data_IF_758030672148
#
_entry.id   IF_758030672148
#
_cell.length_a   1.000
_cell.length_b   1.000
_cell.length_c   1.000
_cell.angle_alpha   90.00
_cell.angle_beta   90.00
_cell.angle_gamma   90.00
#
_symmetry.space_group_name_H-M   'P 1'
#
loop_
_entity.id
_entity.type
_entity.pdbx_description
1 polymer ?
#
# COMPACT_ATOMS: atom_id res chain seq x y z
N UNK A 1 18.07 -22.37 65.87
CA UNK A 1 16.89 -22.72 64.78
C UNK A 1 17.71 -22.73 64.20
N UNK A 2 17.45 -24.05 63.00
CA UNK A 2 17.08 -24.37 61.48
C UNK A 2 18.80 -24.12 60.45
N UNK A 3 19.31 -24.88 60.78
CA UNK A 3 20.39 -25.62 59.81
C UNK A 3 20.00 -25.73 58.39
N UNK A 4 19.36 -24.82 57.87
CA UNK A 4 18.53 -25.08 56.77
C UNK A 4 18.46 -23.69 55.71
N UNK A 5 19.34 -22.51 56.56
CA UNK A 5 19.88 -21.15 55.64
C UNK A 5 21.15 -21.35 55.01
N UNK A 6 21.59 -21.75 55.35
CA UNK A 6 23.36 -22.31 55.04
C UNK A 6 23.29 -22.92 53.69
N UNK A 7 22.86 -24.24 53.42
CA UNK A 7 22.45 -24.84 52.28
C UNK A 7 21.68 -24.01 51.47
N UNK A 8 20.86 -23.23 51.47
CA UNK A 8 19.97 -22.69 49.92
C UNK A 8 20.59 -21.53 49.79
N UNK A 9 21.32 -20.80 50.72
CA UNK A 9 22.33 -20.42 49.83
C UNK A 9 23.87 -20.56 48.73
N UNK A 10 23.89 -21.57 48.94
CA UNK A 10 25.57 -22.45 48.08
C UNK A 10 24.78 -22.84 47.36
N UNK A 11 23.42 -23.59 46.91
CA UNK A 11 22.85 -24.25 46.06
C UNK A 11 22.33 -22.92 44.92
N UNK A 12 22.05 -22.06 45.39
CA UNK A 12 21.42 -20.94 44.24
C UNK A 12 23.22 -20.41 43.70
N UNK A 13 23.96 -20.13 44.95
CA UNK A 13 25.11 -20.30 44.06
C UNK A 13 25.88 -20.64 43.31
N UNK A 14 25.76 -22.13 43.08
CA UNK A 14 26.14 -23.20 42.35
C UNK A 14 25.27 -22.94 41.06
N UNK A 15 24.33 -23.01 40.99
CA UNK A 15 23.27 -22.29 40.26
C UNK A 15 23.54 -21.37 39.15
N UNK A 16 24.29 -20.20 39.66
CA UNK A 16 24.59 -19.35 39.29
C UNK A 16 26.19 -19.68 38.31
N UNK A 17 26.96 -20.20 38.94
CA UNK A 17 28.08 -20.69 38.24
C UNK A 17 27.94 -21.55 36.92
N UNK A 18 27.14 -22.16 37.72
CA UNK A 18 26.56 -23.64 35.45
C UNK A 18 25.93 -22.29 34.86
N UNK A 19 25.49 -21.46 34.70
CA UNK A 19 24.90 -20.51 34.32
C UNK A 19 26.58 -19.41 33.19
N UNK A 20 27.41 -19.86 33.77
CA UNK A 20 28.95 -19.66 32.56
C UNK A 20 29.30 -20.88 32.16
N UNK A 21 28.50 -22.24 32.04
CA UNK A 21 28.73 -22.76 30.65
C UNK A 21 29.24 -21.88 29.71
N UNK A 22 30.22 -22.10 29.55
CA UNK A 22 31.12 -21.57 28.18
C UNK A 22 30.38 -20.93 27.06
N UNK A 23 30.41 -19.60 26.78
CA UNK A 23 29.81 -18.97 25.54
C UNK A 23 30.95 -20.23 24.89
N UNK A 24 31.32 -20.89 24.40
CA UNK A 24 31.46 -21.99 23.13
C UNK A 24 30.93 -20.79 22.25
N UNK A 25 31.47 -19.93 21.49
CA UNK A 25 31.31 -19.18 20.39
C UNK A 25 31.01 -20.41 19.20
N UNK A 26 30.06 -20.62 19.76
CA UNK A 26 29.04 -21.59 18.69
C UNK A 26 28.75 -20.34 17.60
N UNK A 27 29.89 -19.92 16.41
CA UNK A 27 30.20 -19.85 15.07
C UNK A 27 29.62 -20.77 14.29
N UNK A 28 28.11 -20.67 14.00
CA UNK A 28 27.98 -21.41 13.19
C UNK A 28 27.49 -20.48 11.64
N UNK A 29 29.03 -20.45 11.04
CA UNK A 29 29.08 -20.06 9.74
C UNK A 29 28.12 -20.66 8.80
N UNK A 30 27.05 -20.10 7.99
CA UNK A 30 26.57 -20.52 6.95
C UNK A 30 27.64 -20.28 5.85
N UNK A 31 28.19 -21.11 5.81
CA UNK A 31 28.85 -21.12 4.05
C UNK A 31 27.49 -21.49 3.22
N UNK A 32 26.66 -20.37 2.39
CA UNK A 32 26.08 -20.78 1.56
C UNK A 32 26.80 -21.52 0.17
N UNK A 33 28.10 -21.92 0.24
CA UNK A 33 28.37 -22.13 -1.23
C UNK A 33 27.13 -22.79 -2.54
N UNK A 34 27.44 -22.42 -3.50
CA UNK A 34 26.44 -22.17 -4.60
C UNK A 34 25.09 -21.26 -4.18
N UNK A 35 25.72 -20.13 -3.60
CA UNK A 35 24.54 -19.03 -4.05
C UNK A 35 24.58 -18.40 -5.55
N UNK A 36 23.94 -19.38 -6.24
CA UNK A 36 23.85 -18.69 -7.83
C UNK A 36 22.79 -17.24 -7.56
N UNK A 37 23.45 -16.45 -7.65
CA UNK A 37 22.60 -14.50 -7.63
C UNK A 37 22.35 -15.08 -9.53
N UNK A 38 21.07 -15.46 -9.65
CA UNK A 38 20.72 -15.28 -11.05
C UNK A 38 20.42 -14.11 -11.08
N UNK A 39 21.09 -12.99 -12.75
CA UNK A 39 20.82 -11.62 -12.80
C UNK A 39 19.09 -11.35 -13.21
N UNK A 40 18.76 -10.87 -13.07
CA UNK A 40 17.14 -10.94 -13.81
C UNK A 40 17.37 -11.09 -15.66
N UNK A 41 17.01 -11.87 -16.21
CA UNK A 41 16.55 -11.80 -17.17
C UNK A 41 16.19 -10.57 -17.95
N UNK A 42 16.51 -10.20 -18.88
CA UNK A 42 16.42 -8.76 -19.52
C UNK A 42 16.56 -9.30 -21.03
N UNK A 43 15.36 -10.25 -21.92
CA UNK A 43 15.30 -10.97 -22.98
C UNK A 43 14.29 -9.81 -23.55
N UNK A 44 14.04 -9.13 -24.47
CA UNK A 44 13.29 -8.47 -25.25
C UNK A 44 13.57 -8.92 -26.57
N UNK A 45 13.04 -9.03 -27.95
CA UNK A 45 12.62 -9.53 -28.80
C UNK A 45 11.68 -8.95 -29.88
N UNK A 46 12.16 -7.90 -30.93
CA UNK A 46 11.16 -7.17 -31.21
C UNK A 46 11.23 -8.59 -32.83
N UNK A 47 10.02 -9.24 -33.12
CA UNK A 47 9.89 -9.68 -34.41
C UNK A 47 8.95 -9.49 -35.58
N UNK A 48 8.89 -9.86 -36.40
CA UNK A 48 7.81 -9.50 -37.73
C UNK A 48 6.47 -10.13 -37.48
N UNK A 49 5.82 -10.49 -39.04
CA UNK A 49 3.89 -10.92 -38.53
C UNK A 49 4.53 -12.10 -38.75
N UNK A 50 5.43 -13.19 -39.17
CA UNK A 50 5.84 -14.54 -39.08
C UNK A 50 6.82 -14.74 -37.90
N UNK A 51 7.22 -14.25 -36.85
CA UNK A 51 7.96 -14.34 -35.93
C UNK A 51 9.68 -14.59 -36.42
N UNK A 52 9.87 -13.98 -37.15
CA UNK A 52 11.49 -13.86 -37.28
C UNK A 52 11.78 -12.72 -36.53
N UNK A 53 13.23 -12.67 -35.79
CA UNK A 53 13.69 -10.98 -35.34
C UNK A 53 13.93 -10.48 -36.33
N UNK A 54 13.37 -9.04 -36.40
CA UNK A 54 13.71 -7.78 -37.01
C UNK A 54 15.01 -7.48 -37.29
N UNK A 55 15.37 -8.13 -38.51
CA UNK A 55 16.80 -7.70 -39.08
C UNK A 55 16.42 -6.57 -40.23
N UNK A 56 17.27 -6.33 -41.23
CA UNK A 56 17.15 -5.27 -42.51
C UNK A 56 15.71 -5.64 -43.00
N UNK A 57 14.82 -5.48 -42.37
CA UNK A 57 13.48 -5.95 -43.22
C UNK A 57 13.46 -4.44 -44.08
N UNK A 58 12.61 -5.15 -44.76
CA UNK A 58 12.01 -3.74 -46.27
C UNK A 58 10.66 -3.77 -45.78
N UNK A 59 9.93 -1.98 -45.26
CA UNK A 59 8.97 -1.74 -45.31
C UNK A 59 7.97 -1.95 -46.98
N UNK A 60 7.37 -2.57 -46.43
CA UNK A 60 6.03 -2.72 -47.64
C UNK A 60 5.02 -1.68 -47.73
N UNK A 61 5.75 -0.41 -48.60
CA UNK A 61 5.16 0.68 -48.77
C UNK A 61 3.57 0.27 -50.13
N UNK A 62 3.19 -0.83 -50.60
CA UNK A 62 3.32 -1.01 -51.98
C UNK A 62 3.69 -0.47 -52.97
N UNK A 63 3.20 -1.21 -54.35
CA UNK A 63 3.52 -0.70 -55.03
C UNK A 63 3.60 1.05 -55.85
N UNK A 64 3.20 1.66 -55.20
CA UNK A 64 3.28 3.24 -55.01
C UNK A 64 2.47 3.93 -53.89
N UNK A 65 3.23 4.74 -53.31
CA UNK A 65 2.78 6.05 -52.17
C UNK A 65 2.01 7.18 -53.61
N UNK A 66 0.29 7.68 -53.19
CA UNK A 66 0.18 8.00 -53.92
C UNK A 66 -0.40 9.53 -53.01
N UNK A 67 -0.32 10.74 -53.77
CA UNK A 67 -1.37 11.53 -52.73
C UNK A 67 -2.75 11.56 -52.57
N UNK A 68 -3.62 12.00 -51.35
CA UNK A 68 -4.39 11.83 -50.98
C UNK A 68 -4.80 10.42 -50.32
N UNK A 69 -3.98 9.31 -50.13
CA UNK A 69 -3.96 7.81 -49.73
C UNK A 69 -4.55 7.62 -48.87
N UNK A 70 -5.37 6.66 -48.38
CA UNK A 70 -5.70 6.36 -47.35
C UNK A 70 -4.78 5.44 -46.42
N UNK A 71 -4.24 5.80 -45.55
CA UNK A 71 -3.49 5.51 -44.34
C UNK A 71 -3.12 4.00 -44.42
N UNK A 72 -1.83 3.32 -45.15
CA UNK A 72 -1.53 1.59 -45.28
C UNK A 72 -0.82 1.71 -44.26
N UNK A 73 -1.28 0.22 -44.09
CA UNK A 73 -0.26 -0.48 -42.85
C UNK A 73 1.03 -0.72 -43.73
N UNK A 74 2.01 -0.05 -43.80
CA UNK A 74 3.29 -0.21 -43.90
C UNK A 74 4.81 -1.38 -43.09
N UNK A 75 4.08 -1.49 -42.37
CA UNK A 75 4.96 -2.67 -41.54
C UNK A 75 4.28 -3.05 -39.99
N UNK A 76 4.13 -4.20 -40.05
CA UNK A 76 3.73 -4.78 -38.63
C UNK A 76 4.68 -5.16 -37.88
N UNK A 77 4.74 -4.99 -36.53
CA UNK A 77 5.81 -6.33 -35.56
C UNK A 77 4.96 -6.60 -34.12
N UNK A 78 5.76 -7.51 -33.74
CA UNK A 78 5.83 -7.92 -32.08
C UNK A 78 6.64 -7.37 -31.33
N UNK A 79 6.56 -6.97 -29.76
CA UNK A 79 7.22 -7.05 -28.69
C UNK A 79 7.41 -7.88 -28.07
N UNK A 80 8.20 -9.05 -27.69
CA UNK A 80 7.99 -10.04 -26.93
C UNK A 80 8.83 -9.65 -25.70
N UNK A 81 8.08 -9.89 -24.70
CA UNK A 81 9.36 -9.65 -23.44
C UNK A 81 9.03 -10.76 -21.93
N UNK A 82 8.52 -12.03 -22.92
CA UNK A 82 8.20 -13.03 -22.06
C UNK A 82 9.80 -13.52 -21.57
N UNK A 83 9.93 -13.99 -20.38
CA UNK A 83 11.07 -14.42 -19.43
C UNK A 83 11.74 -12.99 -19.01
N UNK A 84 11.26 -11.42 -19.39
CA UNK A 84 11.80 -10.28 -18.57
C UNK A 84 11.26 -10.00 -17.75
N UNK A 85 11.65 -9.95 -16.27
CA UNK A 85 11.70 -9.59 -14.65
C UNK A 85 11.63 -8.51 -14.14
N UNK A 86 12.32 -7.25 -15.05
CA UNK A 86 12.64 -6.39 -14.65
C UNK A 86 11.55 -5.56 -15.73
N UNK A 87 10.70 -4.05 -15.03
CA UNK A 87 10.50 -2.97 -15.77
C UNK A 87 11.40 -2.51 -16.99
N UNK A 88 10.54 -2.11 -18.04
CA UNK A 88 11.76 -2.10 -19.29
C UNK A 88 10.86 -0.76 -20.18
N UNK A 89 11.10 0.11 -20.59
CA UNK A 89 10.73 0.26 -21.59
C UNK A 89 11.09 0.86 -23.14
N UNK A 90 10.85 1.03 -24.45
CA UNK A 90 10.96 0.99 -25.68
C UNK A 90 10.80 2.25 -26.32
N UNK A 91 11.69 2.46 -27.16
CA UNK A 91 11.98 3.75 -28.04
C UNK A 91 12.07 3.19 -29.55
N UNK A 92 10.63 3.76 -30.00
CA UNK A 92 10.73 3.34 -31.26
C UNK A 92 11.07 4.57 -32.20
N UNK A 93 12.07 4.39 -33.37
CA UNK A 93 12.79 5.52 -34.25
C UNK A 93 12.69 5.01 -35.77
N UNK A 94 12.35 5.96 -35.51
CA UNK A 94 12.42 5.76 -37.45
C UNK A 94 13.63 6.55 -37.91
N UNK A 95 14.29 6.53 -38.50
CA UNK A 95 15.37 6.82 -39.75
C UNK A 95 15.14 6.87 -41.37
N UNK A 96 14.36 7.98 -41.61
CA UNK A 96 13.95 8.69 -42.90
C UNK A 96 15.14 9.12 -44.21
N UNK A 97 15.18 8.30 -45.42
CA UNK A 97 15.62 8.75 -46.16
C UNK A 97 15.82 8.95 -47.48
N UNK A 98 16.38 9.11 -48.59
CA UNK A 98 16.19 9.31 -49.89
C UNK A 98 15.35 10.04 -50.44
N UNK A 99 15.31 11.03 -51.82
CA UNK A 99 14.53 12.14 -52.34
C UNK A 99 13.50 12.45 -51.81
N UNK A 100 12.51 11.27 -51.59
CA UNK A 100 10.92 11.08 -51.16
C UNK A 100 11.30 11.45 -49.39
N UNK A 101 12.00 11.24 -48.63
CA UNK A 101 12.23 11.68 -47.40
C UNK A 101 13.82 13.02 -47.14
N UNK A 102 13.09 14.29 -47.66
CA UNK A 102 14.52 15.11 -47.34
C UNK A 102 14.84 15.25 -46.14
N UNK A 103 15.97 15.74 -45.67
CA UNK A 103 16.80 16.47 -44.15
C UNK A 103 16.14 17.19 -43.86
N UNK A 104 15.57 18.38 -44.75
CA UNK A 104 14.65 19.78 -44.47
C UNK A 104 13.35 18.82 -43.73
N UNK A 105 12.67 17.73 -43.79
CA UNK A 105 11.33 16.81 -43.12
C UNK A 105 10.09 17.67 -44.24
N UNK A 106 10.39 18.32 -45.23
CA UNK A 106 9.79 18.40 -46.21
C UNK A 106 8.67 17.39 -46.83
N UNK A 107 8.94 15.98 -46.64
CA UNK A 107 7.90 15.30 -47.07
C UNK A 107 6.89 15.00 -46.97
N UNK A 108 5.76 15.13 -47.98
CA UNK A 108 4.48 15.09 -47.46
C UNK A 108 4.04 13.16 -47.08
N UNK A 109 4.39 12.42 -46.69
CA UNK A 109 4.49 11.24 -45.59
C UNK A 109 4.53 11.51 -44.81
N UNK A 110 3.26 10.92 -43.87
CA UNK A 110 3.32 11.06 -42.48
C UNK A 110 3.31 9.16 -42.17
N UNK A 111 4.15 9.46 -40.97
CA UNK A 111 4.46 8.00 -40.06
C UNK A 111 3.47 8.05 -38.98
N UNK A 112 2.60 7.25 -38.51
CA UNK A 112 2.00 6.86 -37.54
C UNK A 112 2.56 5.31 -36.26
N UNK A 113 2.44 5.43 -35.23
CA UNK A 113 2.92 4.08 -34.98
C UNK A 113 1.48 3.83 -34.14
N UNK A 114 1.04 2.41 -33.86
CA UNK A 114 -0.38 2.34 -33.41
C UNK A 114 0.16 1.11 -32.56
N UNK A 115 -0.22 0.91 -31.87
CA UNK A 115 -0.34 -0.17 -30.81
C UNK A 115 -1.36 -0.75 -30.29
N UNK A 116 -1.86 -2.54 -30.53
CA UNK A 116 -3.02 -3.29 -30.33
C UNK A 116 -3.58 -3.11 -28.99
N UNK A 117 -4.76 -2.70 -28.54
CA UNK A 117 -5.55 -2.47 -27.02
C UNK A 117 -7.04 -3.46 -27.48
N UNK A 118 -6.78 -4.82 -27.10
CA UNK A 118 -7.71 -5.71 -27.08
C UNK A 118 -7.63 -6.02 -28.31
N UNK A 119 -9.35 -5.68 -29.23
CA UNK A 119 -9.54 -5.68 -30.63
C UNK A 119 -8.73 -4.17 -31.34
N UNK A 120 -8.78 -2.98 -30.69
CA UNK A 120 -8.57 -2.13 -31.53
C UNK A 120 -7.42 -1.60 -31.59
N UNK A 121 -7.13 -0.65 -32.51
CA UNK A 121 -5.93 -0.30 -32.76
C UNK A 121 -5.50 1.22 -32.08
N UNK A 122 -4.48 1.82 -31.80
CA UNK A 122 -4.63 3.17 -31.15
C UNK A 122 -3.52 3.59 -31.12
N UNK A 123 -3.33 4.92 -31.89
CA UNK A 123 -2.63 5.96 -31.94
C UNK A 123 -1.14 5.93 -30.43
N UNK A 124 0.16 5.84 -31.13
CA UNK A 124 0.98 5.67 -29.83
C UNK A 124 2.06 6.89 -29.94
N UNK A 125 2.41 7.56 -29.23
CA UNK A 125 3.34 8.79 -29.04
C UNK A 125 4.83 8.24 -29.68
N UNK A 126 5.18 8.22 -30.34
CA UNK A 126 6.77 7.17 -30.52
C UNK A 126 7.74 8.51 -30.21
N UNK A 127 7.32 9.77 -29.90
CA UNK A 127 8.50 10.60 -29.83
C UNK A 127 9.20 10.70 -28.13
N UNK A 128 8.19 9.76 -27.46
CA UNK A 128 8.08 9.60 -25.96
C UNK A 128 8.87 7.91 -25.99
N UNK A 129 9.42 7.36 -24.68
CA UNK A 129 9.44 5.90 -23.87
C UNK A 129 7.80 5.31 -23.89
N UNK A 130 7.53 4.28 -24.52
CA UNK A 130 6.46 3.95 -24.71
C UNK A 130 6.60 2.59 -23.40
N UNK A 131 5.79 2.95 -22.24
CA UNK A 131 5.93 1.80 -20.92
C UNK A 131 5.37 0.22 -21.74
N UNK A 132 5.69 -1.10 -21.77
CA UNK A 132 4.51 -1.84 -22.05
C UNK A 132 3.67 -2.02 -20.96
N UNK A 133 2.33 -2.77 -21.08
CA UNK A 133 1.70 -2.83 -20.60
C UNK A 133 1.27 -4.54 -19.92
N UNK A 134 1.64 -5.10 -21.32
CA UNK A 134 1.79 -6.75 -21.65
C UNK A 134 3.01 -7.42 -21.90
N UNK A 135 3.15 -8.50 -21.47
CA UNK A 135 4.14 -9.40 -21.93
C UNK A 135 4.38 -9.43 -23.65
N UNK A 136 3.50 -9.85 -24.67
CA UNK A 136 3.48 -9.12 -25.79
C UNK A 136 2.67 -8.14 -26.22
N UNK A 137 2.98 -7.45 -26.79
CA UNK A 137 2.54 -5.95 -27.55
C UNK A 137 2.38 -6.08 -29.31
N UNK A 138 1.82 -5.94 -30.03
CA UNK A 138 1.39 -5.92 -31.00
C UNK A 138 1.23 -4.31 -31.60
N UNK A 139 2.57 -3.95 -32.69
CA UNK A 139 3.08 -2.56 -33.19
C UNK A 139 2.27 -2.77 -34.70
N UNK A 140 2.27 -1.70 -35.22
CA UNK A 140 2.17 -1.50 -36.63
C UNK A 140 2.47 0.26 -37.39
N UNK A 141 2.62 0.23 -37.72
CA UNK A 141 3.32 1.52 -39.13
C UNK A 141 2.77 1.67 -39.79
N UNK A 142 1.78 3.02 -40.02
CA UNK A 142 0.98 3.09 -40.97
C UNK A 142 2.00 4.55 -41.51
N UNK A 143 1.68 4.15 -42.67
CA UNK A 143 2.04 5.50 -43.29
C UNK A 143 1.18 5.96 -44.50
N UNK A 144 0.65 7.30 -44.07
CA UNK A 144 -0.17 8.14 -45.28
C UNK A 144 0.98 9.56 -46.01
N UNK A 145 -0.40 9.75 -47.21
CA UNK A 145 0.29 10.87 -47.99
C UNK A 145 -0.99 12.06 -47.85
N UNK A 146 -1.78 12.78 -47.17
CA UNK A 146 -2.06 13.56 -47.06
C UNK A 146 -2.51 14.37 -48.57
N UNK A 147 -2.90 14.94 -49.25
CA UNK A 147 -2.70 16.17 -49.77
C UNK A 147 -2.06 17.11 -49.54
N UNK A 148 -0.92 18.14 -50.56
CA UNK A 148 -0.34 19.30 -50.02
C UNK A 148 -0.06 19.95 -51.44
N UNK A 149 0.21 20.76 -51.30
CA UNK A 149 0.64 21.85 -52.55
C UNK A 149 2.21 21.55 -52.74
N UNK A 150 2.60 20.77 -52.49
CA UNK A 150 4.26 20.22 -52.76
C UNK A 150 3.86 18.59 -53.30
N UNK A 151 2.72 17.95 -53.46
CA UNK A 151 2.44 16.27 -53.97
C UNK A 151 3.10 16.49 -55.35
N UNK A 152 3.29 17.72 -56.28
CA UNK A 152 3.69 17.24 -57.48
C UNK A 152 5.52 17.03 -57.46
N UNK A 153 6.03 17.54 -56.11
CA UNK A 153 7.51 17.95 -56.11
C UNK A 153 7.66 16.49 -56.10
N UNK A 154 7.11 15.73 -55.25
CA UNK A 154 7.50 14.27 -54.82
C UNK A 154 7.19 13.39 -55.79
N UNK A 155 6.52 13.19 -56.46
CA UNK A 155 6.32 12.45 -57.85
C UNK A 155 7.21 11.64 -58.30
N UNK A 156 7.01 10.23 -58.16
CA UNK A 156 8.53 9.43 -58.49
C UNK A 156 9.49 9.35 -58.12
N UNK A 157 9.56 9.86 -56.54
CA UNK A 157 10.64 9.79 -55.89
C UNK A 157 10.53 8.91 -54.83
N UNK A 158 11.93 7.90 -54.68
CA UNK A 158 11.98 6.97 -53.69
C UNK A 158 12.49 7.42 -52.31
N UNK A 159 12.60 6.58 -51.57
CA UNK A 159 12.91 6.74 -50.26
C UNK A 159 13.12 5.46 -49.33
N UNK A 160 13.46 5.56 -47.96
CA UNK A 160 13.94 3.89 -47.33
C UNK A 160 12.97 4.79 -45.49
N UNK A 161 12.98 3.64 -45.28
CA UNK A 161 12.59 3.79 -43.53
C UNK A 161 13.44 2.89 -42.89
N UNK A 162 14.19 2.92 -42.07
CA UNK A 162 14.46 2.09 -41.17
C UNK A 162 13.82 2.14 -39.93
N UNK A 163 13.24 1.60 -39.46
CA UNK A 163 13.11 1.01 -37.91
C UNK A 163 13.94 0.15 -36.98
N UNK A 164 14.07 1.62 -35.65
CA UNK A 164 14.96 0.64 -34.89
C UNK A 164 14.06 0.61 -33.16
N UNK A 165 14.24 -0.57 -32.44
CA UNK A 165 13.35 -0.41 -31.48
C UNK A 165 14.29 -0.53 -30.29
N UNK A 166 14.24 0.77 -29.36
CA UNK A 166 15.53 0.37 -28.62
C UNK A 166 14.51 -0.17 -26.86
N UNK A 167 14.97 -1.63 -26.53
CA UNK A 167 14.54 -1.57 -25.04
C UNK A 167 15.55 -1.43 -23.89
N UNK A 168 15.38 -0.34 -22.90
CA UNK A 168 16.10 -0.09 -21.58
C UNK A 168 15.52 -0.89 -20.37
N UNK A 169 15.97 -0.97 -19.98
CA UNK A 169 15.78 -1.61 -18.39
C UNK A 169 15.47 -0.25 -17.43
N UNK A 170 14.28 0.09 -17.13
CA UNK A 170 13.95 1.16 -16.23
C UNK A 170 13.87 0.51 -14.88
N UNK A 171 14.01 1.18 -13.84
CA UNK A 171 13.74 1.34 -12.01
C UNK A 171 12.34 1.86 -12.20
N UNK A 172 11.41 0.67 -12.55
CA UNK A 172 9.81 1.45 -13.13
C UNK A 172 8.95 0.77 -11.75
N UNK A 173 7.94 1.06 -11.36
CA UNK A 173 6.47 0.67 -10.75
C UNK A 173 5.94 -0.16 -11.76
N UNK A 174 5.44 -1.21 -11.33
CA UNK A 174 4.70 -1.88 -12.53
C UNK A 174 3.31 -2.59 -12.05
N UNK A 175 2.57 -2.70 -12.80
CA UNK A 175 0.73 -2.44 -12.19
C UNK A 175 0.49 -4.30 -11.54
N UNK A 176 1.74 -4.97 -11.76
CA UNK A 176 1.59 -6.05 -10.97
C UNK A 176 2.22 -6.17 -9.90
N UNK A 177 3.34 -5.83 -9.44
CA UNK A 177 3.36 -4.94 -8.10
C UNK A 177 2.93 -4.20 -7.53
N UNK A 178 2.25 -3.55 -8.41
CA UNK A 178 1.11 -2.33 -7.46
C UNK A 178 -0.07 -3.43 -7.15
N UNK A 179 -0.65 -4.05 -7.77
CA UNK A 179 -1.63 -5.21 -6.99
C UNK A 179 -1.03 -5.97 -6.02
N UNK A 180 0.03 -6.32 -5.91
CA UNK A 180 0.55 -7.41 -4.75
C UNK A 180 0.59 -6.53 -3.51
N UNK A 181 1.56 -5.04 -3.53
CA UNK A 181 0.48 -4.45 -2.21
C UNK A 181 -0.17 -3.75 -2.21
N UNK A 182 -1.49 -4.18 -3.48
CA UNK A 182 -3.08 -3.69 -2.69
C UNK A 182 -3.14 -5.20 -1.83
N UNK A 183 -2.94 -5.81 -2.66
CA UNK A 183 -3.41 -7.03 -1.57
C UNK A 183 -2.63 -7.27 -0.24
N UNK A 184 -1.77 -6.79 0.14
CA UNK A 184 -1.15 -6.87 1.34
C UNK A 184 -1.55 -5.79 2.09
N UNK A 185 -1.92 -4.43 1.59
CA UNK A 185 -2.36 -4.12 2.43
C UNK A 185 -4.03 -4.01 2.51
N UNK A 186 -4.57 -4.51 1.73
CA UNK A 186 -5.89 -5.01 1.75
C UNK A 186 -5.93 -6.53 3.17
N UNK A 187 -5.08 -7.17 2.93
CA UNK A 187 -4.73 -8.38 4.24
C UNK A 187 -4.67 -7.44 5.08
N UNK A 188 -3.79 -6.40 5.67
CA UNK A 188 -3.69 -5.82 6.60
C UNK A 188 -4.52 -4.91 7.09
N UNK A 189 -5.40 -4.37 6.42
CA UNK A 189 -6.57 -3.67 7.18
C UNK A 189 -7.51 -5.00 7.42
N UNK A 190 -8.25 -5.96 6.65
CA UNK A 190 -8.95 -7.14 7.31
C UNK A 190 -8.40 -7.71 8.61
N UNK A 191 -7.12 -7.83 9.03
CA UNK A 191 -6.38 -8.31 10.22
C UNK A 191 -7.03 -7.54 11.13
N UNK A 192 -7.01 -6.06 11.01
CA UNK A 192 -7.56 -5.37 12.05
C UNK A 192 -9.05 -5.44 12.61
N UNK A 193 -9.85 -6.30 11.90
CA UNK A 193 -10.96 -6.87 12.34
C UNK A 193 -10.82 -8.11 13.12
N UNK A 194 -9.81 -8.87 12.76
CA UNK A 194 -9.55 -9.98 13.54
C UNK A 194 -8.57 -9.56 14.95
N UNK A 195 -8.24 -8.57 15.22
CA UNK A 195 -7.25 -8.08 16.58
C UNK A 195 -8.02 -8.20 17.86
N UNK A 196 -7.92 -8.71 19.03
CA UNK A 196 -8.95 -8.75 20.12
C UNK A 196 -9.24 -10.13 20.13
N UNK A 197 -10.16 -10.50 20.94
CA UNK A 197 -10.94 -12.02 21.30
C UNK A 197 -12.41 -12.02 21.65
N UNK A 198 -13.37 -12.73 21.78
CA UNK A 198 -14.27 -12.96 22.58
C UNK A 198 -15.38 -11.33 21.96
N UNK A 199 -15.53 -10.39 22.70
CA UNK A 199 -16.07 -8.63 22.80
C UNK A 199 -14.99 -8.06 22.65
N UNK A 200 -14.39 -8.51 22.35
CA UNK A 200 -13.09 -7.33 21.95
C UNK A 200 -12.45 -7.43 20.84
N UNK A 201 -13.41 -8.63 19.29
CA UNK A 201 -12.54 -8.52 18.35
C UNK A 201 -13.15 -7.36 17.28
N UNK A 202 -12.09 -6.72 17.24
CA UNK A 202 -11.67 -5.62 15.91
C UNK A 202 -11.63 -4.37 16.79
N UNK A 203 -11.05 -4.72 18.01
CA UNK A 203 -10.24 -3.98 18.93
C UNK A 203 -8.74 -3.62 19.04
N UNK A 204 -8.20 -2.95 17.64
CA UNK A 204 -6.92 -2.41 17.24
C UNK A 204 -6.69 -1.13 18.07
N UNK A 205 -5.10 -1.15 17.62
CA UNK A 205 -4.46 0.02 18.47
C UNK A 205 -4.54 1.51 17.18
N UNK A 206 -4.07 1.99 17.60
CA UNK A 206 -4.26 3.45 17.14
C UNK A 206 -2.11 3.21 16.41
N UNK A 207 -1.65 2.61 16.78
CA UNK A 207 -0.43 1.97 16.23
C UNK A 207 -0.32 1.33 14.99
N UNK A 208 -1.57 0.01 15.28
CA UNK A 208 -1.92 -1.15 14.13
C UNK A 208 -2.70 -0.05 13.02
N UNK A 209 -3.46 0.62 13.20
CA UNK A 209 -3.93 1.24 11.82
C UNK A 209 -3.06 2.43 11.38
N UNK A 210 -2.38 3.38 12.00
CA UNK A 210 -1.15 3.88 11.88
C UNK A 210 -0.03 2.84 10.75
N UNK A 211 0.31 1.55 10.98
CA UNK A 211 1.03 0.43 9.90
C UNK A 211 0.41 0.34 8.69
N UNK A 212 -1.09 -0.13 8.80
CA UNK A 212 -2.08 -0.12 7.75
C UNK A 212 -1.95 1.06 6.99
N UNK A 213 -2.18 2.08 7.18
CA UNK A 213 -2.22 3.80 6.52
C UNK A 213 -0.77 3.63 5.72
N UNK A 214 0.20 3.33 6.40
CA UNK A 214 1.58 3.78 6.13
C UNK A 214 1.49 2.62 4.92
N UNK A 215 1.34 1.42 4.80
CA UNK A 215 0.55 0.25 3.25
C UNK A 215 0.23 1.40 2.27
N UNK A 216 -1.01 1.75 2.64
CA UNK A 216 -2.15 2.41 1.74
C UNK A 216 -1.08 3.54 1.63
N UNK A 217 -0.26 4.46 2.07
CA UNK A 217 0.26 5.70 1.78
C UNK A 217 1.48 5.07 0.87
N UNK A 218 2.22 4.38 1.08
CA UNK A 218 2.89 3.35 0.52
C UNK A 218 2.71 2.84 -1.13
N UNK A 219 1.74 2.29 -1.09
CA UNK A 219 0.93 1.79 -2.42
C UNK A 219 0.54 2.90 -3.32
N UNK A 220 -0.50 4.29 -2.97
CA UNK A 220 -0.64 5.48 -3.55
C UNK A 220 0.46 5.95 -3.97
N UNK A 221 1.63 6.15 -3.79
CA UNK A 221 2.51 6.51 -4.03
C UNK A 221 3.45 5.75 -5.07
N UNK A 222 3.31 4.52 -5.13
CA UNK A 222 3.64 3.57 -6.21
C UNK A 222 2.66 3.22 -7.42
N UNK A 223 1.34 3.44 -7.03
CA UNK A 223 0.18 3.60 -7.97
C UNK A 223 0.31 4.73 -8.49
N UNK A 224 0.99 6.18 -8.47
CA UNK A 224 1.00 7.03 -8.65
C UNK A 224 2.29 7.40 -9.52
N UNK A 225 2.97 6.71 -9.75
CA UNK A 225 4.52 6.32 -10.41
C UNK A 225 4.37 5.72 -11.08
N UNK A 226 2.96 4.74 -11.28
CA UNK A 226 3.08 4.19 -12.61
C UNK A 226 2.86 5.23 -14.23
N UNK A 227 3.02 4.56 -15.33
CA UNK A 227 2.26 5.34 -16.79
C UNK A 227 1.19 5.51 -16.69
N UNK A 228 0.31 6.01 -17.27
CA UNK A 228 -0.58 6.61 -17.66
C UNK A 228 -1.57 4.92 -18.09
N UNK A 229 -1.95 4.44 -17.81
CA UNK A 229 -2.89 3.33 -18.14
C UNK A 229 -4.36 2.74 -17.56
N UNK A 230 -5.36 2.12 -18.24
CA UNK A 230 -6.41 1.71 -17.56
C UNK A 230 -5.85 0.79 -16.20
N UNK A 231 -4.93 0.17 -16.40
CA UNK A 231 -4.68 -0.61 -15.05
C UNK A 231 -4.37 0.68 -14.20
N UNK A 232 -3.67 1.44 -14.26
CA UNK A 232 -3.12 2.67 -13.22
C UNK A 232 -5.10 3.27 -12.91
N UNK A 233 -5.68 3.43 -13.80
CA UNK A 233 -6.91 4.18 -13.60
C UNK A 233 -7.76 3.41 -12.28
N UNK A 234 -7.94 2.09 -12.96
CA UNK A 234 -8.50 0.42 -11.99
C UNK A 234 -7.98 1.11 -10.87
N UNK A 235 -6.63 0.57 -10.40
CA UNK A 235 -6.09 0.72 -9.31
C UNK A 235 -5.88 2.13 -8.31
N UNK A 236 -6.31 2.72 -9.03
CA UNK A 236 -6.70 4.33 -7.78
C UNK A 236 -7.63 4.38 -7.76
N UNK A 237 -9.03 3.78 -8.19
CA UNK A 237 -9.81 3.48 -7.78
C UNK A 237 -10.46 2.39 -6.35
N UNK A 238 -9.70 1.33 -6.69
CA UNK A 238 -9.75 0.18 -5.39
C UNK A 238 -8.44 0.57 -4.54
N UNK A 239 -7.75 1.79 -4.60
CA UNK A 239 -6.89 2.17 -3.53
C UNK A 239 -7.63 3.10 -2.30
N UNK A 240 -8.25 3.91 -3.31
CA UNK A 240 -9.09 5.26 -2.72
C UNK A 240 -10.66 4.11 -1.89
N UNK A 241 -10.83 3.31 -1.87
CA UNK A 241 -11.86 2.36 -1.41
C UNK A 241 -11.12 1.76 -0.25
N UNK A 242 -10.31 1.44 -0.45
CA UNK A 242 -9.04 1.12 0.44
C UNK A 242 -9.16 1.83 1.85
N UNK A 243 -8.68 2.80 1.21
CA UNK A 243 -8.33 4.22 1.98
C UNK A 243 -9.50 4.76 2.72
N UNK A 244 -10.65 4.59 2.48
CA UNK A 244 -12.28 4.76 2.83
C UNK A 244 -12.64 3.88 3.64
N UNK A 245 -12.24 2.52 3.49
CA UNK A 245 -12.51 1.58 4.69
C UNK A 245 -11.77 1.56 5.65
N UNK A 246 -10.41 1.93 5.52
CA UNK A 246 -9.68 2.04 7.03
C UNK A 246 -10.41 3.37 7.63
N UNK A 247 -10.80 4.70 6.83
CA UNK A 247 -11.28 5.70 7.76
C UNK A 247 -12.63 5.36 8.20
N UNK A 248 -13.17 4.96 7.97
CA UNK A 248 -14.62 4.75 8.54
C UNK A 248 -13.73 3.24 9.84
N UNK A 249 -13.47 2.31 9.81
CA UNK A 249 -12.83 1.22 10.82
C UNK A 249 -12.39 2.76 11.67
N UNK A 250 -11.50 3.11 11.62
CA UNK A 250 -10.69 4.77 12.46
C UNK A 250 -12.09 5.63 12.97
N UNK A 251 -12.78 5.75 12.75
CA UNK A 251 -13.36 6.67 13.08
C UNK A 251 -14.94 6.20 13.91
N UNK A 252 -15.12 4.78 13.87
CA UNK A 252 -16.07 4.00 14.38
C UNK A 252 -15.23 3.41 15.51
N UNK A 253 -13.96 4.05 16.13
CA UNK A 253 -13.20 3.89 17.06
C UNK A 253 -13.53 5.47 17.96
N UNK A 254 -13.69 6.54 17.62
CA UNK A 254 -13.33 7.74 18.40
C UNK A 254 -14.62 7.33 19.08
N UNK A 255 -13.99 8.13 20.78
CA UNK A 255 -15.43 8.15 21.81
C UNK A 255 -14.49 9.95 22.40
N UNK A 256 -15.93 10.63 21.83
CA UNK A 256 -15.30 11.86 22.96
C UNK A 256 -15.86 12.04 24.54
N UNK A 257 -15.12 12.43 25.68
CA UNK A 257 -15.42 12.16 26.91
C UNK A 257 -15.22 13.69 27.50
N UNK A 258 -15.84 14.28 28.30
CA UNK A 258 -16.33 15.56 29.22
C UNK A 258 -15.75 15.21 30.71
N UNK A 259 -15.03 15.43 31.43
CA UNK A 259 -14.80 15.23 33.05
C UNK A 259 -16.13 16.22 33.42
N UNK A 260 -16.80 15.28 34.11
CA UNK A 260 -17.76 15.96 35.46
C UNK A 260 -17.12 16.37 37.04
N UNK A 261 -16.44 17.38 36.66
CA UNK A 261 -16.18 17.87 38.14
C UNK A 261 -17.01 17.84 39.64
N UNK A 262 -18.75 17.68 38.90
CA UNK A 262 -18.75 17.30 40.56
C UNK A 262 -19.29 15.71 40.86
N UNK A 263 -19.20 15.05 40.03
CA UNK A 263 -18.94 13.55 40.39
C UNK A 263 -17.59 13.08 40.26
N UNK A 264 -16.29 13.58 40.06
CA UNK A 264 -15.15 13.51 40.11
C UNK A 264 -14.35 13.93 41.47
N UNK A 265 -13.88 12.95 42.56
CA UNK A 265 -12.87 13.34 43.50
C UNK A 265 -11.79 12.51 43.59
N UNK A 266 -11.23 12.09 44.74
CA UNK A 266 -9.84 11.43 44.88
C UNK A 266 -10.30 10.22 44.62
N UNK A 267 -11.67 9.75 45.03
CA UNK A 267 -12.10 8.24 45.23
C UNK A 267 -13.50 7.97 43.63
N UNK A 268 -13.13 8.69 43.17
CA UNK A 268 -14.61 8.55 41.75
C UNK A 268 -13.87 9.46 40.66
N UNK A 269 -14.52 8.90 39.99
CA UNK A 269 -14.25 10.02 38.21
C UNK A 269 -15.35 9.91 37.80
N UNK A 270 -16.59 10.50 37.17
CA UNK A 270 -17.40 11.01 36.82
C UNK A 270 -17.12 11.45 35.16
N UNK A 271 -17.45 10.69 33.94
CA UNK A 271 -17.34 10.92 32.57
C UNK A 271 -18.77 10.97 32.13
N UNK A 272 -19.01 12.27 31.04
CA UNK A 272 -19.62 12.07 29.83
C UNK A 272 -19.30 11.43 28.97
N UNK A 273 -19.77 10.52 28.14
CA UNK A 273 -19.66 9.89 27.10
C UNK A 273 -20.46 10.37 25.75
N UNK A 274 -19.61 10.69 24.52
CA UNK A 274 -20.69 10.48 23.50
C UNK A 274 -21.12 9.70 22.64
N UNK A 275 -20.68 8.52 23.05
CA UNK A 275 -21.14 7.23 22.83
C UNK A 275 -22.07 6.58 23.74
N UNK A 276 -23.61 5.51 23.45
CA UNK A 276 -23.63 5.19 24.83
C UNK A 276 -23.28 3.74 24.77
N UNK A 277 -22.77 3.36 26.39
CA UNK A 277 -22.03 2.26 27.33
C UNK A 277 -23.10 1.23 27.56
N UNK A 278 -23.18 0.58 27.37
CA UNK A 278 -23.24 -0.87 28.32
C UNK A 278 -23.35 -0.94 29.92
N UNK A 279 -24.56 -0.36 30.75
CA UNK A 279 -24.59 -0.66 32.10
C UNK A 279 -24.12 -1.65 33.17
N UNK A 280 -23.63 -1.00 34.09
CA UNK A 280 -22.92 -1.97 35.12
C UNK A 280 -22.30 -3.31 35.12
N UNK A 281 -20.75 -3.18 35.66
CA UNK A 281 -20.24 -4.23 35.63
C UNK A 281 -19.20 -4.08 36.88
N UNK A 282 -19.71 -4.57 37.98
CA UNK A 282 -18.80 -4.81 39.41
C UNK A 282 -17.77 -5.49 38.90
N UNK A 283 -16.56 -5.52 38.55
CA UNK A 283 -15.15 -5.91 38.54
C UNK A 283 -14.53 -6.29 40.06
N UNK A 284 -14.10 -6.79 40.52
CA UNK A 284 -13.57 -7.38 41.98
C UNK A 284 -11.87 -7.68 41.02
N UNK A 285 -11.43 -6.86 40.59
CA UNK A 285 -10.22 -7.30 40.06
C UNK A 285 -8.56 -7.16 40.08
N UNK A 286 -8.37 -6.09 41.90
CA UNK A 286 -7.52 -6.19 42.57
C UNK A 286 -7.95 -5.97 43.87
N UNK A 287 -6.60 -5.93 45.00
CA UNK A 287 -7.06 -5.30 46.33
C UNK A 287 -7.44 -4.06 47.01
N UNK A 288 -7.50 -2.79 45.80
CA UNK A 288 -8.37 -2.16 45.56
C UNK A 288 -9.52 -1.89 44.61
N UNK A 289 -10.24 -2.81 44.61
CA UNK A 289 -11.05 -3.02 43.37
C UNK A 289 -12.07 -1.52 43.36
N UNK A 290 -12.29 -1.07 41.72
CA UNK A 290 -13.37 -0.14 41.48
C UNK A 290 -14.83 -0.62 40.92
N UNK A 291 -15.90 0.01 41.80
CA UNK A 291 -17.16 0.00 40.59
C UNK A 291 -16.90 0.73 39.79
N UNK A 292 -17.32 -0.06 38.39
CA UNK A 292 -18.03 0.26 36.95
C UNK A 292 -18.84 0.80 37.25
N UNK A 293 -20.03 1.81 37.06
CA UNK A 293 -21.14 1.95 37.28
C UNK A 293 -22.05 2.85 35.49
N UNK A 294 -22.91 2.63 35.39
CA UNK A 294 -23.67 3.52 34.13
C UNK A 294 -24.90 4.27 35.38
N UNK A 295 -24.79 5.85 35.71
CA UNK A 295 -25.79 6.09 36.10
C UNK A 295 -26.28 7.39 35.76
N UNK A 296 -27.95 7.00 35.62
CA UNK A 296 -28.66 8.36 34.56
C UNK A 296 -28.80 9.37 35.83
N UNK A 297 -28.24 10.94 35.25
CA UNK A 297 -28.50 11.98 35.92
C UNK A 297 -28.94 13.10 34.92
N UNK A 298 -29.43 14.39 35.31
CA UNK A 298 -30.20 15.35 34.51
C UNK A 298 -29.82 15.29 32.99
N UNK A 299 -28.70 15.56 32.62
CA UNK A 299 -28.03 15.41 31.44
C UNK A 299 -27.43 14.21 30.78
N UNK A 300 -27.94 13.05 31.42
CA UNK A 300 -27.94 11.73 30.55
C UNK A 300 -27.51 10.92 31.21
N UNK A 301 -26.73 9.64 30.33
CA UNK A 301 -26.02 8.54 31.18
C UNK A 301 -24.72 8.88 31.30
N UNK A 302 -24.65 8.77 32.80
CA UNK A 302 -22.94 9.26 33.22
C UNK A 302 -22.15 7.87 33.40
N UNK A 303 -20.89 7.77 32.68
CA UNK A 303 -19.93 6.93 33.29
C UNK A 303 -19.05 7.24 34.57
N UNK A 304 -19.50 6.31 35.47
CA UNK A 304 -18.80 6.48 37.28
C UNK A 304 -17.77 5.37 37.43
N UNK A 305 -16.72 5.34 37.94
CA UNK A 305 -15.88 4.70 38.28
C UNK A 305 -15.13 4.93 39.61
N UNK A 306 -15.60 4.43 40.70
CA UNK A 306 -15.81 4.52 42.37
C UNK A 306 -15.11 3.42 42.62
N UNK A 307 -13.69 3.68 43.72
CA UNK A 307 -13.44 2.92 44.22
C UNK A 307 -14.65 1.84 45.54
N UNK A 308 -14.54 0.93 45.46
CA UNK A 308 -15.41 -0.01 45.96
C UNK A 308 -15.04 0.74 47.58
N UNK A 309 -16.71 0.49 48.21
CA UNK A 309 -16.77 0.87 49.67
C UNK A 309 -16.02 0.21 50.91
N UNK A 310 -15.24 -1.13 50.46
CA UNK A 310 -14.49 -1.42 51.62
C UNK A 310 -12.99 -1.28 51.18
N UNK A 311 -12.70 -0.67 50.11
CA UNK A 311 -11.37 -0.46 50.22
C UNK A 311 -11.21 1.31 49.73
N UNK A 312 -12.60 2.10 49.38
CA UNK A 312 -12.21 3.29 49.28
C UNK A 312 -11.65 4.42 50.33
N UNK A 313 -11.11 3.70 51.49
CA UNK A 313 -9.99 4.61 52.49
C UNK A 313 -8.84 4.06 51.92
N UNK A 314 -8.71 3.39 51.37
CA UNK A 314 -7.17 2.86 50.71
C UNK A 314 -6.52 3.76 49.09
N UNK A 315 -7.40 4.43 48.74
CA UNK A 315 -7.99 5.24 47.45
C UNK A 315 -6.06 5.94 47.34
N UNK A 316 -5.42 5.68 46.91
CA UNK A 316 -4.00 6.47 46.62
C UNK A 316 -4.23 7.18 45.49
N UNK A 317 -2.89 7.98 45.19
CA UNK A 317 -2.27 8.43 44.23
C UNK A 317 -1.43 8.12 43.36
N UNK A 318 -1.54 7.70 42.20
CA UNK A 318 -0.67 7.08 41.33
C UNK A 318 -1.57 5.33 41.03
N UNK A 319 -2.66 5.23 41.99
CA UNK A 319 -3.73 3.67 41.11
C UNK A 319 -3.91 3.84 40.27
N UNK A 320 -3.35 2.92 38.93
CA UNK A 320 -4.09 2.51 37.89
C UNK A 320 -4.92 1.62 37.53
N UNK A 321 -5.96 2.06 37.04
CA UNK A 321 -6.56 0.85 36.57
C UNK A 321 -7.51 0.92 34.74
N UNK A 322 -7.05 -0.34 34.73
CA UNK A 322 -7.12 -0.86 33.13
C UNK A 322 -8.47 -1.38 32.85
N UNK A 323 -9.15 -1.13 31.92
CA UNK A 323 -10.53 -1.57 31.75
C UNK A 323 -10.92 -1.52 30.09
N UNK A 324 -12.01 -2.11 29.50
CA UNK A 324 -12.46 -2.45 28.43
C UNK A 324 -13.94 -1.54 28.57
N UNK A 325 -13.42 0.01 27.61
CA UNK A 325 -14.94 0.60 28.14
C UNK A 325 -15.53 -0.19 26.54
N UNK A 326 -17.23 -0.76 26.69
CA UNK A 326 -18.38 -1.30 26.19
C UNK A 326 -19.63 -0.35 25.87
N UNK A 327 -19.61 -0.38 24.18
CA UNK A 327 -20.14 0.54 24.01
C UNK A 327 -21.70 0.05 23.05
N UNK A 328 -22.61 0.64 23.24
CA UNK A 328 -23.73 0.00 22.28
C UNK A 328 -24.24 1.05 21.25
N UNK A 329 -24.95 0.71 19.87
CA UNK A 329 -24.71 1.01 18.80
C UNK A 329 -23.80 0.54 17.99
N UNK A 330 -22.71 -0.25 17.89
CA UNK A 330 -21.96 -0.59 17.47
C UNK A 330 -20.26 -0.07 17.30
N UNK A 331 -20.43 0.77 18.40
CA UNK A 331 -18.90 1.37 18.76
C UNK A 331 -18.14 0.19 19.37
N UNK A 332 -16.67 0.59 18.44
CA UNK A 332 -16.34 -1.15 19.54
C UNK A 332 -15.40 -0.70 20.71
N UNK A 333 -15.62 -1.82 21.59
CA UNK A 333 -14.70 -1.56 22.95
C UNK A 333 -13.67 -0.43 22.95
N UNK A 334 -13.50 -0.31 23.72
CA UNK A 334 -11.99 0.96 24.11
C UNK A 334 -11.02 0.29 25.13
N UNK A 335 -10.28 0.06 24.95
CA UNK A 335 -9.17 -0.12 26.36
C UNK A 335 -8.57 1.60 26.49
N UNK A 336 -8.81 1.48 27.91
CA UNK A 336 -8.19 2.99 28.56
C UNK A 336 -7.77 2.53 29.76
N UNK A 337 -6.41 3.09 29.99
CA UNK A 337 -6.10 3.14 31.81
C UNK A 337 -6.34 4.63 32.41
N UNK A 338 -7.07 4.57 33.60
CA UNK A 338 -7.54 5.46 34.32
C UNK A 338 -6.27 5.84 35.19
N UNK A 339 -5.65 6.60 36.10
CA UNK A 339 -4.61 6.93 36.85
C UNK A 339 -5.20 7.92 37.39
N UNK A 340 -5.71 7.87 38.59
CA UNK A 340 -5.75 9.04 40.29
C UNK A 340 -4.28 9.74 40.42
N UNK A 341 -4.54 11.02 39.78
CA UNK A 341 -3.72 12.22 40.67
C UNK A 341 -3.78 12.70 41.82
N UNK A 342 -5.23 12.58 42.61
CA UNK A 342 -5.77 13.17 43.62
C UNK A 342 -5.87 14.58 43.04
N UNK A 343 -6.41 14.88 44.19
CA UNK A 343 -7.76 16.29 44.56
C UNK A 343 -8.38 16.23 43.53
N UNK A 344 -8.96 15.04 42.71
CA UNK A 344 -10.04 15.09 42.11
C UNK A 344 -9.64 15.08 40.13
N UNK A 345 -8.44 14.96 39.99
CA UNK A 345 -7.65 14.99 38.78
C UNK A 345 -7.46 13.60 38.55
N UNK A 346 -7.94 13.21 37.18
CA UNK A 346 -7.62 11.34 36.64
C UNK A 346 -6.63 11.78 35.53
N UNK A 347 -5.46 10.82 35.45
CA UNK A 347 -5.24 11.06 33.79
C UNK A 347 -5.75 9.86 33.23
N UNK A 348 -6.38 9.76 31.98
CA UNK A 348 -6.83 8.88 30.86
C UNK A 348 -5.98 8.62 29.64
N UNK A 349 -5.34 7.64 29.68
CA UNK A 349 -4.49 6.87 28.84
C UNK A 349 -5.48 5.98 27.78
N UNK A 350 -6.02 6.53 26.64
CA UNK A 350 -6.36 5.43 25.33
C UNK A 350 -5.95 6.20 24.30
N UNK A 351 -5.87 5.34 23.29
CA UNK A 351 -5.50 5.80 21.77
C UNK A 351 -7.15 5.95 21.12
N UNK A 352 -8.31 5.64 21.84
CA UNK A 352 -9.34 6.34 21.23
C UNK A 352 -10.90 6.54 22.02
N UNK A 353 -10.28 6.96 23.14
CA UNK A 353 -11.36 8.08 24.20
C UNK A 353 -10.52 9.43 24.22
N UNK A 354 -11.16 10.25 23.88
CA UNK A 354 -10.34 11.84 23.63
C UNK A 354 -11.76 12.73 24.29
N UNK A 355 -10.72 13.09 24.97
CA UNK A 355 -11.24 14.62 25.80
C UNK A 355 -11.49 15.55 24.31
N UNK A 356 -13.02 15.98 24.93
CA UNK A 356 -13.65 16.97 24.15
C UNK A 356 -12.77 18.41 24.47
N UNK A 357 -12.62 19.10 23.75
CA UNK A 357 -11.93 20.49 24.03
C UNK A 357 -12.95 21.84 23.87
#
# INVERSE_FOLDING_TARGET
MKKKSIISLFSVMVLVIAMLGTVAYFSKSFTSDKNIATAAKFNVIAVDSKGNAIGDGQFNLGDELTPGMDALEAYSFKIDKNGTKVPVEYKVNFTMTGDLFPGDNSSPVELTLQSKDGDNWVDVDYSKPITPQNEVENFRVMAAWPHGDNDADFAGKTGNIKLEVIATQVDGNTVKEAKKMYDEANNALNALDAVGSGFNVGNFSKAQSNAVQAQIDALIAYVNGLPSSKGKTDLLADVASLQSALTKKVESRYVSYEIDTKYTNLTQLGLKLSADHSGQVIRNEEARAMMVSAQYQDYGKMFSMEYHPATKKDAAIGDQFKYGLRFNGGVKTIDVTFTNLGAGKWKIDSDWLVEKK
#
